data_IF_916916558767
#
_entry.id   IF_916916558767
#
_cell.length_a   1.000
_cell.length_b   1.000
_cell.length_c   1.000
_cell.angle_alpha   90.00
_cell.angle_beta   90.00
_cell.angle_gamma   90.00
#
_symmetry.space_group_name_H-M   'P 1'
#
loop_
_entity.id
_entity.type
_entity.pdbx_description
1 polymer ?
#
# COMPACT_ATOMS: atom_id res chain seq x y z
N UNK A 1 7.14 11.05 5.79
CA UNK A 1 6.66 10.31 7.30
C UNK A 1 8.24 9.91 7.09
N UNK A 2 9.34 9.71 5.86
CA UNK A 2 10.70 9.17 5.86
C UNK A 2 11.69 10.27 5.99
N UNK A 3 11.61 11.46 6.36
CA UNK A 3 12.23 12.61 5.18
C UNK A 3 13.93 12.12 5.57
N UNK A 4 14.30 11.08 6.34
CA UNK A 4 15.71 11.61 7.45
C UNK A 4 16.25 10.11 7.06
N UNK A 5 15.17 9.21 5.71
CA UNK A 5 15.99 7.61 5.53
C UNK A 5 16.32 7.54 4.04
N UNK A 6 17.54 6.97 4.53
CA UNK A 6 17.50 6.93 2.77
C UNK A 6 17.51 5.30 2.12
N UNK A 7 16.85 4.98 0.77
CA UNK A 7 16.65 3.74 0.52
C UNK A 7 17.79 3.42 -0.82
N UNK A 8 19.06 2.69 -0.50
CA UNK A 8 19.93 2.16 -1.55
C UNK A 8 19.86 0.80 -1.79
N UNK A 9 19.88 0.52 -3.22
CA UNK A 9 20.13 -0.43 -3.71
C UNK A 9 21.43 -0.83 -4.07
N UNK A 10 22.21 -1.59 -3.52
CA UNK A 10 23.10 -1.68 -4.03
C UNK A 10 24.01 -3.32 -3.06
N UNK A 11 24.94 -3.72 -4.47
CA UNK A 11 25.34 -4.77 -4.49
C UNK A 11 26.87 -5.36 -3.88
N UNK A 12 27.30 -6.42 -3.49
CA UNK A 12 28.95 -6.83 -2.53
C UNK A 12 29.42 -5.46 -2.00
N UNK A 13 30.83 -5.37 -2.35
CA UNK A 13 31.66 -3.96 -2.10
C UNK A 13 30.74 -2.88 -1.85
N UNK A 14 29.49 -2.59 -2.69
CA UNK A 14 29.10 -0.86 -2.98
C UNK A 14 27.60 -0.74 -1.62
N UNK A 15 27.26 -2.14 -0.90
CA UNK A 15 26.75 -2.22 0.23
C UNK A 15 27.52 -2.20 1.34
N UNK A 16 28.43 -1.97 1.70
CA UNK A 16 29.66 -1.70 2.67
C UNK A 16 29.84 -0.51 2.80
N UNK A 17 29.79 1.20 1.65
CA UNK A 17 30.21 1.78 1.55
C UNK A 17 29.04 2.49 1.44
N UNK A 18 27.71 1.94 1.52
CA UNK A 18 26.26 2.49 1.35
C UNK A 18 25.85 3.40 2.56
N UNK A 19 25.19 4.63 1.97
CA UNK A 19 24.93 5.80 3.26
C UNK A 19 23.97 4.76 4.42
N UNK A 20 23.94 5.63 5.25
CA UNK A 20 23.15 5.22 6.72
C UNK A 20 21.79 5.30 5.66
N UNK A 21 21.23 3.82 6.71
CA UNK A 21 19.80 4.17 5.97
C UNK A 21 19.33 2.13 5.53
N UNK A 22 18.63 2.43 4.63
CA UNK A 22 18.29 0.86 4.65
C UNK A 22 18.90 0.48 3.16
N UNK A 23 19.49 -0.38 3.34
CA UNK A 23 20.73 -1.20 2.26
C UNK A 23 20.04 -2.56 1.53
N UNK A 24 19.58 -3.05 0.31
CA UNK A 24 18.88 -3.80 -0.13
C UNK A 24 19.88 -4.01 -1.41
N UNK A 25 19.46 -5.79 -1.20
CA UNK A 25 20.25 -6.11 -2.70
C UNK A 25 19.23 -5.99 -3.67
N UNK A 26 19.36 -5.94 -5.01
CA UNK A 26 18.66 -5.58 -6.58
C UNK A 26 17.62 -6.58 -5.83
N UNK A 27 17.23 -7.92 -6.03
CA UNK A 27 16.57 -8.87 -5.83
C UNK A 27 15.60 -8.87 -5.08
N UNK A 28 16.39 -8.42 -3.78
CA UNK A 28 15.45 -8.21 -2.45
C UNK A 28 14.67 -6.79 -2.55
N UNK A 29 15.10 -5.95 -3.01
CA UNK A 29 14.39 -4.70 -3.41
C UNK A 29 13.31 -4.98 -4.30
N UNK A 30 13.65 -5.74 -5.27
CA UNK A 30 12.39 -5.98 -6.73
C UNK A 30 11.27 -7.10 -6.27
N UNK A 31 11.50 -7.85 -4.80
CA UNK A 31 11.29 -8.88 -4.24
C UNK A 31 9.94 -8.22 -3.17
N UNK A 32 10.49 -7.06 -2.23
CA UNK A 32 9.99 -6.41 -1.46
C UNK A 32 9.05 -5.27 -2.15
N UNK A 33 9.44 -5.10 -3.00
CA UNK A 33 8.27 -3.71 -4.09
C UNK A 33 7.12 -4.41 -4.49
N UNK A 34 7.63 -6.25 -5.12
CA UNK A 34 6.10 -6.42 -5.15
C UNK A 34 5.53 -7.12 -4.15
N UNK A 35 5.77 -6.99 -3.09
CA UNK A 35 4.92 -7.46 -1.85
C UNK A 35 4.50 -6.22 -1.37
N UNK A 36 4.89 -5.51 -1.54
CA UNK A 36 4.26 -4.50 -1.08
C UNK A 36 3.01 -3.84 -2.41
N UNK A 37 3.28 -3.56 -3.13
CA UNK A 37 1.94 -3.47 -4.22
C UNK A 37 1.04 -4.39 -3.74
N UNK A 38 1.27 -5.97 -3.15
CA UNK A 38 0.31 -6.75 -2.91
C UNK A 38 -0.39 -6.66 -1.46
N UNK A 39 0.31 -5.99 -0.61
CA UNK A 39 -0.28 -5.13 0.48
C UNK A 39 -0.81 -3.95 -0.06
N UNK A 40 -0.73 -3.02 -0.68
CA UNK A 40 -1.47 -2.21 -1.31
C UNK A 40 -2.77 -2.47 -1.67
N UNK A 41 -2.65 -3.28 -2.56
CA UNK A 41 -3.99 -3.58 -3.24
C UNK A 41 -4.88 -4.14 -2.38
N UNK A 42 -4.32 -5.38 -0.75
CA UNK A 42 -5.27 -5.62 -0.01
C UNK A 42 -5.68 -4.24 0.93
N UNK A 43 -5.01 -3.45 1.01
CA UNK A 43 -5.35 -2.08 1.58
C UNK A 43 -6.68 -1.37 0.93
N UNK A 44 -6.41 -1.28 -0.30
CA UNK A 44 -7.10 -0.66 -0.93
C UNK A 44 -8.58 -1.27 -1.32
N UNK A 45 -8.87 -2.52 -0.79
CA UNK A 45 -9.72 -3.57 -0.88
C UNK A 45 -10.40 -3.37 0.43
N UNK A 46 -9.34 -3.32 1.87
CA UNK A 46 -10.19 -3.06 2.92
C UNK A 46 -10.71 -1.38 2.93
N UNK A 47 -10.24 -0.79 2.36
CA UNK A 47 -10.84 1.18 2.04
C UNK A 47 -11.81 0.93 1.69
N UNK A 48 -12.59 0.08 0.48
CA UNK A 48 -13.81 0.16 -0.26
C UNK A 48 -14.93 -0.72 0.78
N UNK A 49 -14.13 -1.64 1.42
CA UNK A 49 -15.38 -2.31 2.41
C UNK A 49 -15.55 -1.58 3.77
N UNK A 50 -14.51 -0.40 3.86
CA UNK A 50 -14.82 0.35 5.00
C UNK A 50 -15.43 1.59 5.08
N UNK A 51 -15.41 2.00 3.21
CA UNK A 51 -16.52 3.43 2.94
C UNK A 51 -17.92 2.58 2.81
N UNK A 52 -17.88 1.76 2.35
CA UNK A 52 -19.47 0.86 2.36
C UNK A 52 -19.72 0.58 3.84
N UNK A 53 -19.48 0.07 4.75
CA UNK A 53 -19.52 -0.14 6.58
C UNK A 53 -19.84 1.17 6.77
N UNK A 54 -19.12 2.43 6.32
CA UNK A 54 -18.91 3.80 6.85
C UNK A 54 -20.52 4.80 6.16
N UNK A 55 -20.98 4.06 5.18
CA UNK A 55 -22.44 4.24 4.34
C UNK A 55 -23.49 3.76 4.84
N UNK A 56 -23.57 2.74 5.75
CA UNK A 56 -24.66 1.95 6.32
C UNK A 56 -25.98 2.82 7.42
N UNK A 57 -27.03 2.58 7.07
CA UNK A 57 -28.46 3.56 7.76
C UNK A 57 -28.36 2.37 8.72
N UNK A 58 -29.31 3.44 9.79
CA UNK A 58 -30.12 2.56 10.86
C UNK A 58 -31.14 2.18 10.58
N UNK A 59 -31.64 0.70 10.47
CA UNK A 59 -32.61 -0.07 10.01
C UNK A 59 -34.08 0.40 10.56
N UNK A 60 -33.81 0.99 11.75
CA UNK A 60 -34.95 1.15 12.86
C UNK A 60 -34.61 2.74 13.66
N UNK A 61 -35.64 3.29 14.18
CA UNK A 61 -35.63 4.76 14.60
C UNK A 61 -35.52 4.51 15.89
N UNK A 62 -35.43 3.50 16.81
CA UNK A 62 -35.46 3.23 18.23
C UNK A 62 -34.34 3.82 18.91
N UNK A 63 -34.56 4.12 20.23
CA UNK A 63 -32.96 4.89 20.31
C UNK A 63 -32.20 3.55 20.42
N UNK A 64 -31.95 2.33 20.52
CA UNK A 64 -31.18 1.68 20.93
C UNK A 64 -30.49 1.49 19.85
N UNK A 65 -31.41 1.44 18.16
CA UNK A 65 -30.77 1.24 16.83
C UNK A 65 -30.25 2.11 16.52
N UNK A 66 -30.56 3.47 17.21
CA UNK A 66 -29.76 4.88 16.75
C UNK A 66 -28.73 5.30 17.46
N UNK A 67 -28.53 4.61 18.46
CA UNK A 67 -27.32 4.31 19.46
C UNK A 67 -26.32 3.84 18.74
N UNK A 68 -26.54 2.40 18.59
CA UNK A 68 -25.89 1.32 18.19
C UNK A 68 -25.39 2.07 16.80
N UNK A 69 -26.03 2.24 15.69
CA UNK A 69 -25.93 3.76 14.53
C UNK A 69 -24.30 4.40 14.62
N UNK A 70 -24.17 5.21 15.45
CA UNK A 70 -23.52 6.34 15.94
C UNK A 70 -22.32 5.35 16.01
N UNK A 71 -22.69 4.86 16.92
CA UNK A 71 -21.61 3.72 17.73
C UNK A 71 -20.56 3.03 16.77
N UNK A 72 -21.19 2.42 15.66
CA UNK A 72 -20.10 1.77 14.58
C UNK A 72 -20.19 2.83 13.37
N UNK A 73 -21.36 4.00 12.75
CA UNK A 73 -20.85 4.91 11.59
C UNK A 73 -20.16 6.47 12.33
N UNK A 74 -20.43 6.75 13.23
CA UNK A 74 -20.33 7.88 13.85
C UNK A 74 -22.34 9.08 13.75
N UNK A 75 -21.98 10.19 14.08
CA UNK A 75 -23.51 10.70 14.06
C UNK A 75 -22.95 11.87 13.03
N UNK A 76 -22.13 11.78 12.23
CA UNK A 76 -21.83 12.51 10.60
C UNK A 76 -21.56 13.69 11.24
N UNK A 77 -21.34 14.29 12.44
CA UNK A 77 -20.48 15.64 12.66
C UNK A 77 -19.37 15.70 13.43
N UNK A 78 -19.56 15.04 14.39
CA UNK A 78 -18.46 15.16 15.42
C UNK A 78 -18.01 13.98 15.94
N UNK A 79 -18.45 12.95 16.34
CA UNK A 79 -18.51 11.60 16.90
C UNK A 79 -18.03 10.23 15.54
N UNK A 80 -16.78 9.78 15.67
CA UNK A 80 -16.27 9.18 14.73
C UNK A 80 -16.93 7.82 15.68
N UNK A 81 -17.66 6.70 14.43
CA UNK A 81 -17.81 5.65 14.99
C UNK A 81 -16.58 4.79 14.61
N UNK A 82 -16.73 3.35 15.48
CA UNK A 82 -15.63 2.30 15.24
C UNK A 82 -15.79 2.53 13.15
N UNK A 83 -16.63 2.21 12.37
CA UNK A 83 -15.70 1.92 10.99
C UNK A 83 -15.06 3.36 10.58
N UNK A 84 -15.73 4.28 11.04
CA UNK A 84 -14.55 5.60 10.46
C UNK A 84 -13.84 5.75 10.88
N UNK A 85 -13.37 5.36 11.90
CA UNK A 85 -11.83 5.85 12.60
C UNK A 85 -11.37 4.41 12.31
N UNK A 86 -11.74 3.18 11.77
CA UNK A 86 -10.68 2.24 11.13
C UNK A 86 -10.38 2.54 9.57
N UNK A 87 -11.27 3.25 9.01
CA UNK A 87 -11.02 3.34 7.79
C UNK A 87 -9.91 4.71 7.83
N UNK A 88 -10.20 5.39 8.80
CA UNK A 88 -9.08 6.61 8.69
C UNK A 88 -7.44 6.05 8.94
N UNK A 89 -7.55 5.02 10.14
CA UNK A 89 -6.12 3.77 10.30
C UNK A 89 -5.59 3.07 8.48
N UNK A 90 -6.71 2.44 7.81
CA UNK A 90 -6.13 2.38 6.97
C UNK A 90 -5.60 3.17 5.71
N UNK A 91 -6.36 4.49 5.69
CA UNK A 91 -6.18 5.45 4.57
C UNK A 91 -4.34 6.05 5.33
N UNK A 92 -4.09 5.82 6.34
CA UNK A 92 -2.73 6.09 6.93
C UNK A 92 -1.78 5.46 6.69
N UNK A 93 -2.42 3.98 6.66
CA UNK A 93 -1.39 2.62 6.05
C UNK A 93 -0.87 2.77 4.59
N UNK A 94 -2.21 3.23 3.72
CA UNK A 94 -2.02 3.05 2.15
C UNK A 94 -1.13 4.61 2.06
N UNK A 95 -0.78 5.36 2.58
CA UNK A 95 -0.12 6.45 2.86
C UNK A 95 1.27 6.11 3.00
N UNK A 96 1.01 5.02 3.76
CA UNK A 96 2.94 4.85 4.31
C UNK A 96 3.32 4.08 3.21
N UNK A 97 2.49 3.03 3.00
CA UNK A 97 3.28 2.01 2.08
C UNK A 97 3.23 2.52 0.46
N UNK A 98 2.38 3.86 0.33
CA UNK A 98 3.06 4.02 -1.21
C UNK A 98 3.90 5.28 -0.97
N UNK A 99 4.50 5.51 0.24
CA UNK A 99 5.98 6.15 -0.13
C UNK A 99 6.76 5.48 -0.03
N UNK A 100 6.34 4.20 0.69
CA UNK A 100 7.60 3.02 0.70
C UNK A 100 7.75 2.70 -0.74
N UNK A 101 7.28 2.11 -1.19
CA UNK A 101 6.68 1.36 -2.36
C UNK A 101 7.63 2.69 -3.97
N UNK A 102 7.63 3.95 -3.62
CA UNK A 102 7.78 4.83 -4.01
C UNK A 102 9.54 4.86 -3.97
N UNK A 103 9.84 5.27 -2.96
CA UNK A 103 11.22 5.09 -2.29
C UNK A 103 11.92 4.30 -2.82
N UNK A 104 11.60 2.48 -2.87
CA UNK A 104 12.20 1.49 -3.32
C UNK A 104 12.11 1.53 -4.97
N UNK A 105 11.36 2.02 -5.56
CA UNK A 105 11.28 2.37 -6.84
C UNK A 105 11.98 3.52 -7.29
N UNK A 106 12.47 4.77 -7.10
CA UNK A 106 13.17 5.08 -6.81
C UNK A 106 14.79 5.02 -6.86
N UNK A 107 14.87 4.34 -5.86
CA UNK A 107 16.40 2.95 -5.38
C UNK A 107 16.81 2.28 -6.75
N UNK A 108 16.07 1.41 -6.70
CA UNK A 108 15.97 0.91 -8.56
C UNK A 108 15.92 1.06 -9.72
N UNK A 109 15.88 2.90 -10.08
CA UNK A 109 15.62 3.49 -11.05
C UNK A 109 14.81 3.22 -11.85
N UNK A 110 13.53 3.18 -11.11
CA UNK A 110 11.96 2.59 -11.57
C UNK A 110 11.67 4.49 -11.41
N UNK A 111 11.91 5.04 -12.42
CA UNK A 111 10.88 6.59 -12.25
C UNK A 111 9.46 6.26 -12.96
N UNK A 112 8.66 6.90 -12.88
CA UNK A 112 6.69 7.09 -12.98
C UNK A 112 6.68 6.47 -14.26
N UNK A 113 7.57 7.44 -15.45
CA UNK A 113 7.42 7.09 -16.63
C UNK A 113 7.52 5.66 -17.49
N UNK A 114 8.37 4.92 -17.01
CA UNK A 114 8.81 3.69 -17.47
C UNK A 114 7.96 2.67 -17.25
N UNK A 115 7.26 2.59 -16.24
CA UNK A 115 6.07 1.09 -15.78
C UNK A 115 4.99 0.96 -16.76
N UNK A 116 4.78 1.90 -17.23
CA UNK A 116 2.95 1.63 -18.16
C UNK A 116 3.59 0.87 -19.54
N UNK A 117 4.83 0.32 -19.62
CA UNK A 117 5.35 -0.46 -20.29
C UNK A 117 5.72 -2.16 -19.55
N UNK A 118 6.46 -2.19 -18.60
CA UNK A 118 7.17 -3.28 -17.99
C UNK A 118 6.15 -3.74 -17.62
N UNK A 119 4.83 -3.86 -17.08
CA UNK A 119 3.73 -4.62 -16.50
C UNK A 119 3.26 -5.50 -17.87
N UNK A 120 3.28 -4.76 -19.20
CA UNK A 120 3.10 -5.39 -20.29
C UNK A 120 3.95 -6.49 -20.36
N UNK A 121 5.38 -6.15 -20.28
CA UNK A 121 6.37 -7.01 -21.10
C UNK A 121 6.74 -8.38 -20.05
N UNK A 122 6.20 -8.26 -18.67
CA UNK A 122 6.71 -9.47 -17.51
C UNK A 122 5.13 -10.56 -18.15
N UNK A 123 4.24 -10.24 -18.43
CA UNK A 123 3.34 -10.78 -18.87
C UNK A 123 3.46 -11.96 -20.14
N UNK A 124 4.50 -11.26 -20.84
CA UNK A 124 4.86 -11.73 -22.40
C UNK A 124 5.86 -12.56 -22.74
N UNK A 125 6.50 -13.24 -22.02
CA UNK A 125 7.64 -14.30 -21.81
C UNK A 125 6.81 -15.55 -22.01
N UNK A 126 6.11 -15.88 -22.91
CA UNK A 126 5.87 -17.43 -23.85
C UNK A 126 6.83 -18.37 -23.58
N UNK A 127 6.79 -19.70 -22.95
CA UNK A 127 8.03 -20.39 -23.14
C UNK A 127 8.34 -21.37 -24.41
N UNK A 128 8.80 -20.44 -25.43
CA UNK A 128 9.40 -21.38 -26.83
C UNK A 128 10.64 -20.85 -26.39
N UNK A 129 11.55 -22.70 -26.18
CA UNK A 129 12.41 -23.06 -27.40
C UNK A 129 13.51 -23.65 -27.06
N UNK A 130 13.55 -25.20 -26.51
CA UNK A 130 14.32 -26.27 -26.99
C UNK A 130 14.01 -27.45 -27.33
N UNK A 131 14.49 -27.68 -28.89
CA UNK A 131 15.50 -29.16 -28.93
C UNK A 131 15.60 -28.58 -30.91
N UNK A 132 16.91 -28.18 -30.41
CA UNK A 132 17.86 -29.28 -31.81
C UNK A 132 17.76 -30.51 -31.86
#
# INVERSE_FOLDING_TARGET
MWEDTAFTVASGQAKATAPDGFVLEPDEAKQLLSKLIGVKEKLAEMRRKAINLCGMKAPAQDPSTLAAHVAMVGDGTSELGAYSYGGGHIDLQIAYVDEFIQRIAEALGMTKSNDRQQTTLINRVDPQETTE
#
